data_IF_235456463822
#
_entry.id   IF_235456463822
#
_cell.length_a   1.000
_cell.length_b   1.000
_cell.length_c   1.000
_cell.angle_alpha   90.00
_cell.angle_beta   90.00
_cell.angle_gamma   90.00
#
_symmetry.space_group_name_H-M   'P 1'
#
loop_
_entity.id
_entity.type
_entity.pdbx_description
1 polymer ?
#
# COMPACT_ATOMS: atom_id res chain seq x y z
N UNK A 1 36.40 -17.32 25.51
CA UNK A 1 34.63 -16.89 25.95
C UNK A 1 34.16 -17.68 24.50
N UNK A 2 32.95 -18.50 25.67
CA UNK A 2 31.80 -19.12 24.88
C UNK A 2 30.49 -18.07 24.94
N UNK A 3 29.61 -18.77 24.34
CA UNK A 3 28.77 -18.03 23.93
C UNK A 3 27.85 -17.18 25.50
N UNK A 4 27.83 -18.73 26.45
CA UNK A 4 27.45 -18.11 27.58
C UNK A 4 27.90 -16.37 28.41
N UNK A 5 29.27 -16.51 28.13
CA UNK A 5 29.78 -14.82 28.05
C UNK A 5 29.71 -14.05 27.83
N UNK A 6 28.42 -14.28 26.70
CA UNK A 6 26.96 -12.71 26.48
C UNK A 6 26.01 -12.54 27.46
N UNK A 7 26.03 -12.98 27.93
CA UNK A 7 24.45 -13.30 29.46
C UNK A 7 24.96 -11.55 29.56
N UNK A 8 26.25 -11.22 30.03
CA UNK A 8 26.26 -9.81 30.63
C UNK A 8 25.89 -8.31 29.40
N UNK A 9 26.08 -8.74 28.67
CA UNK A 9 25.18 -7.71 27.50
C UNK A 9 23.83 -7.96 27.50
N UNK A 10 23.44 -6.97 27.31
CA UNK A 10 21.54 -6.66 26.49
C UNK A 10 21.32 -7.46 25.21
N UNK A 11 20.55 -8.00 25.14
CA UNK A 11 20.13 -8.82 23.93
C UNK A 11 20.36 -8.08 22.13
N UNK A 12 20.12 -7.16 22.10
CA UNK A 12 20.72 -6.45 21.21
C UNK A 12 21.83 -6.21 21.14
N UNK A 13 22.83 -5.70 21.80
CA UNK A 13 24.52 -5.43 22.48
C UNK A 13 24.70 -6.98 21.88
N UNK A 14 24.27 -8.06 22.52
CA UNK A 14 24.69 -9.93 21.78
C UNK A 14 24.44 -9.68 20.71
N UNK A 15 23.42 -9.39 20.10
CA UNK A 15 22.83 -9.60 18.15
C UNK A 15 24.10 -8.91 17.62
N UNK A 16 23.63 -7.38 17.52
CA UNK A 16 24.87 -6.27 17.21
C UNK A 16 26.78 -7.12 17.33
N UNK A 17 26.78 -7.43 18.59
CA UNK A 17 28.10 -7.73 18.81
C UNK A 17 28.92 -9.09 17.82
N UNK A 18 27.67 -10.26 18.24
CA UNK A 18 27.77 -11.70 16.89
C UNK A 18 27.70 -11.17 15.52
N UNK A 19 26.59 -10.46 14.84
CA UNK A 19 27.16 -9.40 13.67
C UNK A 19 28.31 -9.12 12.86
N UNK A 20 28.45 -8.59 14.00
CA UNK A 20 30.14 -7.74 13.75
C UNK A 20 31.07 -8.98 13.52
N UNK A 21 30.95 -10.14 14.52
CA UNK A 21 31.75 -11.14 14.63
C UNK A 21 31.89 -11.76 13.47
N UNK A 22 30.60 -12.07 12.85
CA UNK A 22 30.27 -13.08 11.67
C UNK A 22 31.16 -11.86 10.32
N UNK A 23 30.70 -10.65 10.68
CA UNK A 23 31.50 -9.94 9.34
C UNK A 23 32.97 -9.54 9.33
N UNK A 24 33.53 -9.78 10.47
CA UNK A 24 34.62 -9.69 10.68
C UNK A 24 35.16 -10.93 10.44
N UNK A 25 34.72 -12.17 10.45
CA UNK A 25 35.46 -13.05 10.13
C UNK A 25 35.27 -13.15 8.32
N UNK A 26 34.16 -13.02 7.93
CA UNK A 26 34.00 -13.24 6.56
C UNK A 26 34.45 -12.58 5.48
N UNK A 27 34.59 -11.17 5.78
CA UNK A 27 35.38 -9.96 5.16
C UNK A 27 37.05 -9.89 5.57
N UNK A 28 37.97 -11.14 6.87
CA UNK A 28 38.91 -10.84 7.32
C UNK A 28 39.50 -9.24 7.85
N UNK A 29 38.30 -9.33 8.63
CA UNK A 29 38.23 -7.71 9.43
C UNK A 29 38.71 -6.33 8.38
N UNK A 30 38.25 -6.71 7.00
CA UNK A 30 38.21 -5.10 6.11
C UNK A 30 36.84 -4.35 5.92
N UNK A 31 35.54 -4.92 6.20
CA UNK A 31 34.05 -4.48 6.59
C UNK A 31 34.26 -3.79 7.17
N UNK A 32 33.99 -2.58 7.06
CA UNK A 32 34.06 -1.71 7.89
C UNK A 32 32.65 -1.42 9.29
N UNK A 33 31.43 -2.21 8.60
CA UNK A 33 30.56 -2.81 9.45
C UNK A 33 31.03 -3.45 10.63
N UNK A 34 32.28 -4.46 10.60
CA UNK A 34 32.72 -4.80 11.56
C UNK A 34 33.58 -4.27 12.74
N UNK A 35 33.33 -3.18 12.41
CA UNK A 35 34.46 -2.39 13.68
C UNK A 35 33.73 -2.33 14.97
N UNK A 36 34.43 -2.39 15.78
CA UNK A 36 34.00 -2.29 17.50
C UNK A 36 33.05 -0.83 17.61
N UNK A 37 31.70 -1.46 18.47
CA UNK A 37 31.04 -0.51 19.10
C UNK A 37 31.21 -0.48 20.84
N UNK A 38 31.51 -1.40 21.24
CA UNK A 38 31.43 -1.64 22.68
C UNK A 38 32.96 -1.71 23.41
N UNK A 39 32.93 -0.90 24.46
CA UNK A 39 34.18 -1.36 25.17
C UNK A 39 34.73 -2.72 25.14
N UNK A 40 36.31 -2.97 24.56
CA UNK A 40 36.48 -3.96 24.87
C UNK A 40 36.36 -5.15 23.83
N UNK A 41 35.49 -4.39 22.92
CA UNK A 41 34.66 -5.61 22.16
C UNK A 41 36.04 -5.99 20.82
N UNK A 42 37.16 -5.78 20.49
CA UNK A 42 38.26 -6.15 19.82
C UNK A 42 38.53 -7.31 20.38
N UNK A 43 38.47 -7.49 21.85
CA UNK A 43 39.31 -8.56 22.69
C UNK A 43 38.61 -9.54 22.83
N UNK A 44 37.22 -9.06 23.35
CA UNK A 44 36.23 -10.40 23.23
C UNK A 44 35.66 -11.06 22.14
N UNK A 45 35.65 -10.11 20.91
CA UNK A 45 35.60 -10.90 19.43
C UNK A 45 36.71 -12.02 19.32
N UNK A 46 38.01 -11.38 19.18
CA UNK A 46 39.26 -12.34 19.58
C UNK A 46 39.12 -13.46 20.26
N UNK A 47 38.89 -13.29 21.51
CA UNK A 47 38.71 -14.80 22.50
C UNK A 47 37.35 -15.58 22.13
N UNK A 48 36.80 -14.84 21.28
CA UNK A 48 34.79 -15.68 20.79
C UNK A 48 35.23 -16.76 19.25
N UNK A 49 36.48 -15.57 18.75
CA UNK A 49 36.61 -16.13 17.52
C UNK A 49 37.61 -17.43 17.40
N UNK A 50 38.73 -16.83 18.31
CA UNK A 50 39.75 -18.21 18.47
C UNK A 50 39.35 -19.75 19.09
N UNK A 51 38.08 -19.11 20.43
CA UNK A 51 37.30 -20.72 20.91
C UNK A 51 36.54 -21.20 20.29
N UNK A 52 35.76 -20.31 19.32
CA UNK A 52 35.36 -20.88 17.86
C UNK A 52 35.72 -21.68 16.92
N UNK A 53 37.03 -21.21 15.95
CA UNK A 53 37.75 -21.93 15.77
C UNK A 53 38.35 -23.10 16.46
N UNK A 54 38.95 -22.85 17.04
CA UNK A 54 39.47 -23.97 18.23
C UNK A 54 38.51 -25.50 18.49
N UNK A 55 36.82 -25.22 19.05
CA UNK A 55 35.81 -25.98 19.04
C UNK A 55 35.51 -26.86 17.16
N UNK A 56 35.66 -25.46 16.50
CA UNK A 56 35.56 -26.38 15.10
C UNK A 56 36.83 -27.14 14.47
N UNK A 57 37.84 -26.97 15.01
CA UNK A 57 39.45 -28.05 14.74
C UNK A 57 38.93 -29.33 15.01
N UNK A 58 38.16 -29.04 16.61
CA UNK A 58 38.26 -30.62 17.22
C UNK A 58 37.30 -31.14 16.47
N UNK A 59 36.34 -30.15 15.85
CA UNK A 59 35.20 -31.17 15.31
C UNK A 59 36.02 -32.04 13.87
N UNK A 60 36.37 -31.00 12.90
CA UNK A 60 36.50 -31.35 11.73
C UNK A 60 38.51 -31.84 11.60
N UNK A 61 38.99 -32.02 11.76
CA UNK A 61 40.42 -32.35 11.99
C UNK A 61 41.42 -31.77 11.10
N UNK A 62 41.56 -31.92 10.06
CA UNK A 62 43.04 -31.29 9.97
C UNK A 62 42.47 -30.73 8.29
N UNK A 63 40.93 -30.06 8.87
CA UNK A 63 40.22 -29.17 7.25
C UNK A 63 40.77 -27.92 7.39
N UNK A 64 40.88 -27.08 5.74
CA UNK A 64 41.25 -26.41 5.77
C UNK A 64 40.58 -25.12 6.64
N UNK A 65 41.32 -23.98 6.34
CA UNK A 65 41.06 -22.66 7.71
C UNK A 65 39.76 -22.28 6.83
N UNK A 66 39.55 -22.07 5.56
CA UNK A 66 37.97 -21.79 4.99
C UNK A 66 36.92 -22.68 5.80
N UNK A 67 37.08 -24.33 5.77
CA UNK A 67 36.21 -24.74 6.45
C UNK A 67 36.04 -24.91 7.82
N UNK A 68 37.30 -24.45 8.04
CA UNK A 68 36.46 -24.46 9.59
C UNK A 68 36.03 -22.74 10.46
N UNK A 69 37.01 -21.38 8.98
CA UNK A 69 35.55 -20.66 9.28
C UNK A 69 34.40 -20.81 8.65
N UNK A 70 34.15 -21.25 7.85
CA UNK A 70 32.71 -21.23 7.37
C UNK A 70 31.51 -21.99 8.65
N UNK A 71 32.20 -23.34 9.22
CA UNK A 71 31.69 -23.76 10.25
C UNK A 71 31.51 -22.60 11.62
N UNK A 72 32.40 -21.78 11.93
CA UNK A 72 32.37 -20.71 12.59
C UNK A 72 31.01 -19.75 12.60
N UNK A 73 30.97 -19.50 10.94
CA UNK A 73 30.01 -18.17 10.71
C UNK A 73 28.79 -19.08 10.62
N UNK A 74 28.49 -20.49 10.65
CA UNK A 74 27.13 -21.26 10.52
C UNK A 74 26.94 -21.05 12.22
N UNK A 75 27.92 -21.26 13.56
CA UNK A 75 27.13 -21.52 14.21
C UNK A 75 27.22 -19.85 15.16
N UNK A 76 27.82 -18.81 15.02
CA UNK A 76 27.53 -17.15 14.82
C UNK A 76 25.98 -17.43 14.14
N UNK A 77 25.43 -17.41 13.32
CA UNK A 77 24.59 -17.29 12.25
C UNK A 77 23.34 -18.01 13.50
N UNK A 78 23.64 -19.63 13.64
CA UNK A 78 22.17 -19.84 14.68
C UNK A 78 22.31 -19.16 16.16
N UNK A 79 23.44 -18.39 16.69
CA UNK A 79 23.39 -17.96 18.03
C UNK A 79 22.77 -16.03 17.53
N UNK A 80 23.02 -15.78 16.37
CA UNK A 80 22.06 -14.32 15.98
C UNK A 80 20.56 -14.73 16.55
N UNK A 81 20.17 -16.06 15.73
CA UNK A 81 18.82 -16.44 15.73
C UNK A 81 18.26 -16.82 16.68
N UNK A 82 19.09 -17.23 17.72
CA UNK A 82 18.62 -17.93 19.00
C UNK A 82 18.65 -16.96 19.90
N UNK A 83 19.10 -15.40 19.40
CA UNK A 83 19.56 -14.51 20.53
C UNK A 83 18.40 -13.24 19.77
N UNK A 84 17.84 -13.29 18.69
CA UNK A 84 16.84 -12.48 17.95
C UNK A 84 15.57 -12.31 18.22
N UNK A 85 14.71 -11.74 19.00
CA UNK A 85 13.35 -12.01 19.04
C UNK A 85 13.07 -12.52 17.79
N UNK A 86 11.85 -13.32 17.62
CA UNK A 86 10.84 -12.86 16.23
C UNK A 86 10.72 -11.54 16.16
N UNK A 87 10.93 -10.80 14.96
CA UNK A 87 10.76 -9.65 14.55
C UNK A 87 9.01 -9.47 15.33
N UNK A 88 8.88 -7.76 16.10
CA UNK A 88 7.86 -7.29 15.83
C UNK A 88 7.34 -7.11 14.78
N UNK A 89 6.31 -8.08 14.16
CA UNK A 89 5.65 -7.98 12.89
C UNK A 89 4.91 -6.51 13.34
N UNK A 90 4.38 -6.68 14.05
CA UNK A 90 3.07 -5.58 14.88
C UNK A 90 3.80 -4.08 14.74
N UNK A 91 4.84 -4.17 15.51
CA UNK A 91 5.81 -2.67 15.20
C UNK A 91 6.52 -2.53 13.77
N UNK A 92 6.52 -3.64 12.59
CA UNK A 92 6.85 -3.38 11.69
C UNK A 92 5.53 -3.03 10.79
N UNK A 93 4.72 -3.25 10.64
CA UNK A 93 3.39 -3.21 10.35
C UNK A 93 2.72 -1.71 10.26
N UNK A 94 3.00 -1.09 11.94
CA UNK A 94 2.36 0.21 12.35
C UNK A 94 3.62 1.03 11.49
N UNK A 95 4.67 0.85 11.51
CA UNK A 95 5.45 2.33 10.80
C UNK A 95 5.76 1.50 9.32
N UNK A 96 4.88 0.80 8.71
CA UNK A 96 5.00 0.55 7.13
C UNK A 96 3.41 1.55 7.04
N UNK A 97 2.48 1.23 7.88
CA UNK A 97 0.96 1.93 7.65
C UNK A 97 1.44 3.54 7.86
N UNK A 98 1.89 3.58 9.33
CA UNK A 98 2.39 5.17 9.49
C UNK A 98 2.73 6.05 8.23
N UNK A 99 3.90 5.05 7.69
CA UNK A 99 4.33 5.75 6.44
C UNK A 99 4.00 5.42 4.87
N UNK A 100 2.74 5.40 5.04
CA UNK A 100 1.82 4.86 4.03
C UNK A 100 2.87 4.04 3.15
N UNK A 101 3.58 3.35 3.36
CA UNK A 101 4.11 2.14 2.25
C UNK A 101 3.79 1.07 2.35
N UNK A 102 2.85 0.41 3.06
CA UNK A 102 2.17 -0.90 2.95
C UNK A 102 1.17 -0.65 2.07
N UNK A 103 1.27 -1.98 1.44
CA UNK A 103 0.91 -2.12 -0.26
C UNK A 103 -0.94 -2.20 0.42
N UNK A 104 -1.48 -2.32 -0.44
CA UNK A 104 -2.88 -2.75 -0.58
C UNK A 104 -3.54 -3.51 -0.03
N UNK A 105 -2.83 -4.84 -0.32
CA UNK A 105 -3.28 -6.36 -0.15
C UNK A 105 -3.27 -6.83 1.03
N UNK A 106 -2.16 -6.06 1.97
CA UNK A 106 -1.90 -6.29 3.51
C UNK A 106 -3.12 -5.55 4.34
N UNK A 107 -3.78 -4.68 3.62
CA UNK A 107 -5.25 -3.75 4.34
C UNK A 107 -6.35 -4.69 4.59
N UNK A 108 -7.14 -4.98 5.07
CA UNK A 108 -8.60 -5.90 5.27
C UNK A 108 -9.47 -4.87 4.69
N UNK A 109 -9.65 -5.23 3.17
CA UNK A 109 -11.22 -4.30 2.91
C UNK A 109 -12.52 -4.59 3.21
N UNK A 110 -13.19 -3.19 3.44
CA UNK A 110 -14.17 -3.33 4.24
C UNK A 110 -15.14 -2.49 3.27
N UNK A 111 -16.37 -3.02 3.01
CA UNK A 111 -17.67 -2.42 2.32
C UNK A 111 -18.88 -1.23 3.25
N UNK A 112 -18.16 -0.46 2.86
CA UNK A 112 -19.29 0.02 4.54
C UNK A 112 -20.92 0.55 3.60
N UNK A 113 -21.60 1.04 4.62
CA UNK A 113 -23.08 1.02 4.14
C UNK A 113 -23.18 1.77 3.35
N UNK A 114 -22.53 3.42 2.95
CA UNK A 114 -22.81 4.13 1.73
C UNK A 114 -22.78 3.96 0.54
N UNK A 115 -21.04 3.20 0.66
CA UNK A 115 -21.23 2.19 -1.23
C UNK A 115 -21.87 1.33 -1.24
N UNK A 116 -22.58 0.22 -0.47
CA UNK A 116 -23.35 -0.31 -1.04
C UNK A 116 -24.66 -0.12 -1.22
N UNK A 117 -25.44 1.30 -0.22
CA UNK A 117 -26.30 1.93 -0.53
C UNK A 117 -26.19 2.76 -2.05
N UNK A 118 -25.25 3.03 -2.75
CA UNK A 118 -24.82 3.53 -3.87
C UNK A 118 -24.93 2.73 -4.92
N UNK A 119 -24.16 1.57 -4.84
CA UNK A 119 -24.02 0.41 -5.80
C UNK A 119 -25.40 -0.40 -6.17
N UNK A 120 -26.25 0.04 -4.70
CA UNK A 120 -27.82 -0.90 -5.16
C UNK A 120 -28.79 0.14 -5.86
N UNK A 121 -28.52 1.30 -5.94
CA UNK A 121 -28.89 2.50 -7.22
C UNK A 121 -28.91 2.31 -8.64
N UNK A 122 -27.82 1.26 -8.61
CA UNK A 122 -27.33 0.82 -10.15
C UNK A 122 -27.47 -0.20 -10.61
N UNK A 123 -28.06 -1.15 -10.09
CA UNK A 123 -28.30 -2.28 -9.99
C UNK A 123 -26.89 -3.46 -10.10
N UNK A 124 -25.90 -3.41 -9.79
CA UNK A 124 -24.84 -4.01 -9.80
C UNK A 124 -24.14 -4.01 -8.61
N UNK A 125 -23.92 -5.55 -8.86
CA UNK A 125 -22.57 -6.26 -7.66
C UNK A 125 -21.40 -6.04 -7.88
N UNK A 126 -20.18 -5.26 -7.52
CA UNK A 126 -18.76 -5.09 -7.85
C UNK A 126 -18.12 -5.64 -6.78
N UNK A 127 -18.48 -6.24 -5.78
CA UNK A 127 -17.80 -6.37 -4.36
C UNK A 127 -16.65 -7.39 -4.79
N UNK A 128 -16.57 -7.95 -5.39
CA UNK A 128 -16.02 -9.15 -6.11
C UNK A 128 -14.94 -8.48 -6.93
N UNK A 129 -15.25 -7.90 -7.86
CA UNK A 129 -14.25 -7.00 -8.79
C UNK A 129 -13.54 -5.85 -8.19
N UNK A 130 -14.16 -5.20 -7.54
CA UNK A 130 -12.99 -4.12 -6.28
C UNK A 130 -12.10 -4.85 -5.45
N UNK A 131 -12.93 -5.77 -4.93
CA UNK A 131 -11.68 -6.81 -3.62
C UNK A 131 -10.44 -7.24 -4.76
N UNK A 132 -10.61 -7.86 -5.89
CA UNK A 132 -9.62 -8.35 -6.98
C UNK A 132 -8.93 -6.77 -6.88
N UNK A 133 -9.70 -5.77 -7.67
CA UNK A 133 -8.98 -4.56 -8.36
C UNK A 133 -8.21 -4.04 -7.10
N UNK A 134 -8.34 -4.62 -5.98
CA UNK A 134 -7.95 -3.71 -4.33
C UNK A 134 -6.49 -4.58 -4.34
N UNK A 135 -6.20 -6.19 -4.34
CA UNK A 135 -5.28 -7.11 -4.61
C UNK A 135 -4.16 -6.90 -5.33
N UNK A 136 -5.23 -6.95 -6.43
CA UNK A 136 -4.30 -7.05 -7.76
C UNK A 136 -4.33 -5.65 -9.02
N UNK A 137 -4.38 -4.53 -8.49
CA UNK A 137 -4.23 -3.40 -9.78
C UNK A 137 -3.40 -3.55 -10.61
N UNK A 138 -4.50 -3.22 -11.64
CA UNK A 138 -3.43 -2.62 -12.85
C UNK A 138 -2.55 -1.21 -13.06
N UNK A 139 -3.74 -0.41 -12.27
CA UNK A 139 -2.96 0.88 -12.02
C UNK A 139 -3.20 1.29 -10.14
N UNK A 140 -2.40 2.05 -9.37
CA UNK A 140 -2.18 2.36 -8.50
C UNK A 140 -1.77 3.62 -7.87
N UNK A 141 -2.92 4.44 -7.01
CA UNK A 141 -2.24 5.94 -6.83
C UNK A 141 -2.62 6.31 -5.52
N UNK A 142 -1.36 6.75 -4.69
CA UNK A 142 -1.97 6.63 -3.21
C UNK A 142 -1.83 8.31 -3.26
N UNK A 143 -2.85 9.53 -2.26
CA UNK A 143 -2.90 10.56 -1.60
C UNK A 143 -2.40 10.27 -0.29
N UNK A 144 -1.23 10.90 0.01
CA UNK A 144 -1.16 10.59 2.21
C UNK A 144 -1.32 12.31 1.95
N UNK A 145 -1.82 11.94 3.35
CA UNK A 145 -1.99 13.44 4.72
C UNK A 145 -1.65 13.03 6.06
N UNK A 146 -0.89 13.53 7.15
CA UNK A 146 -0.78 13.35 8.37
C UNK A 146 -2.09 13.18 9.08
N UNK A 147 -3.55 12.89 8.69
CA UNK A 147 -4.79 13.34 8.92
C UNK A 147 -5.53 11.63 8.06
N UNK A 148 -4.52 10.88 7.33
CA UNK A 148 -5.18 10.06 6.47
C UNK A 148 -4.46 9.46 5.03
N UNK A 149 -5.00 8.97 4.78
CA UNK A 149 -4.94 8.71 3.50
C UNK A 149 -5.78 8.01 2.56
N UNK A 150 -6.05 8.65 1.23
CA UNK A 150 -6.92 8.07 -0.07
C UNK A 150 -6.45 7.32 -0.72
N UNK A 151 -6.23 6.37 -1.80
CA UNK A 151 -6.01 5.31 -2.92
C UNK A 151 -7.11 5.30 -3.72
N UNK A 152 -6.63 5.57 -4.87
CA UNK A 152 -7.03 5.03 -6.12
C UNK A 152 -6.42 3.71 -6.60
N UNK A 153 -7.34 2.91 -7.34
CA UNK A 153 -7.14 2.22 -7.74
C UNK A 153 -7.89 1.28 -9.22
N UNK A 154 -7.03 1.05 -10.04
CA UNK A 154 -7.94 0.96 -11.08
C UNK A 154 -7.33 -0.66 -11.92
N UNK A 155 -8.46 -1.12 -12.36
CA UNK A 155 -7.80 -2.57 -13.07
C UNK A 155 -9.22 -2.73 -14.65
N UNK A 156 -8.56 -3.07 -15.68
CA UNK A 156 -9.30 -3.45 -16.92
C UNK A 156 -10.23 -5.00 -16.63
N UNK A 157 -11.45 -4.76 -16.64
CA UNK A 157 -12.29 -6.01 -16.10
C UNK A 157 -12.41 -6.37 -17.65
N UNK A 158 -12.15 -7.71 -18.14
CA UNK A 158 -12.27 -8.16 -19.54
C UNK A 158 -13.43 -8.92 -19.26
N UNK A 159 -14.77 -9.02 -19.50
CA UNK A 159 -15.88 -9.56 -19.18
C UNK A 159 -15.81 -10.66 -20.11
N UNK A 160 -14.56 -11.14 -21.22
CA UNK A 160 -14.99 -12.23 -22.15
C UNK A 160 -15.91 -11.92 -23.48
N UNK A 161 -16.26 -10.29 -23.59
CA UNK A 161 -17.13 -9.89 -24.47
C UNK A 161 -17.19 -8.54 -24.71
N UNK A 162 -17.46 -7.65 -25.86
CA UNK A 162 -17.41 -6.61 -26.18
C UNK A 162 -17.27 -5.47 -24.93
N UNK A 163 -17.89 -5.73 -24.15
CA UNK A 163 -18.38 -4.88 -23.26
C UNK A 163 -16.74 -4.75 -21.73
N UNK A 164 -15.75 -4.95 -22.37
CA UNK A 164 -14.21 -4.57 -21.76
C UNK A 164 -15.11 -3.15 -20.89
N UNK A 165 -14.21 -3.10 -19.58
CA UNK A 165 -14.21 -1.76 -18.79
C UNK A 165 -13.46 -1.50 -17.97
N UNK A 166 -13.03 -0.25 -17.31
CA UNK A 166 -11.83 0.31 -16.96
C UNK A 166 -13.06 0.54 -15.34
N UNK A 167 -12.34 -0.48 -14.39
CA UNK A 167 -12.86 -0.69 -12.90
C UNK A 167 -11.87 0.92 -11.89
N UNK A 168 -12.68 1.44 -11.70
CA UNK A 168 -12.12 2.56 -10.84
C UNK A 168 -12.39 2.60 -10.08
N UNK A 169 -11.70 2.14 -8.30
CA UNK A 169 -12.49 2.39 -6.98
C UNK A 169 -11.48 3.26 -5.93
N UNK A 170 -12.29 3.88 -5.41
CA UNK A 170 -11.95 4.91 -4.09
C UNK A 170 -11.47 4.33 -2.57
N UNK A 171 -10.79 4.67 -2.29
CA UNK A 171 -9.99 3.68 -1.13
C UNK A 171 -9.95 4.57 0.10
N UNK A 172 -10.32 4.94 1.46
CA UNK A 172 -9.90 5.58 2.48
C UNK A 172 -8.91 4.45 3.47
N UNK A 173 -7.74 4.78 3.62
CA UNK A 173 -7.13 4.09 4.56
C UNK A 173 -7.06 4.69 5.41
N UNK A 174 -7.41 3.63 7.10
CA UNK A 174 -7.30 3.91 8.15
C UNK A 174 -7.17 2.62 9.12
N UNK A 175 -5.76 2.47 9.95
CA UNK A 175 -6.04 1.29 11.34
C UNK A 175 -5.98 0.27 10.21
N UNK A 176 -5.30 -0.24 9.37
CA UNK A 176 -5.31 -1.63 8.97
C UNK A 176 -6.35 -2.13 8.08
N UNK A 177 -7.46 -0.95 7.51
CA UNK A 177 -8.39 -0.92 6.97
C UNK A 177 -8.43 -0.33 6.11
N UNK A 178 -8.90 -0.79 4.68
CA UNK A 178 -9.33 0.21 3.37
C UNK A 178 -10.86 -0.02 3.23
N UNK A 179 -11.36 1.37 3.34
CA UNK A 179 -12.81 1.38 3.36
C UNK A 179 -12.83 1.87 2.15
N UNK A 180 -13.51 1.04 0.95
CA UNK A 180 -14.26 1.13 -0.38
C UNK A 180 -15.77 2.86 0.06
N UNK A 181 -15.18 3.95 -0.48
CA UNK A 181 -15.80 4.75 -1.08
C UNK A 181 -17.00 5.12 -1.89
N UNK A 182 -16.33 4.64 -2.85
CA UNK A 182 -17.25 4.46 -4.50
C UNK A 182 -16.41 3.74 -4.92
N UNK A 183 -17.02 2.71 -6.11
CA UNK A 183 -16.53 2.35 -7.31
C UNK A 183 -16.77 2.52 -9.32
N UNK A 184 -16.14 3.05 -10.49
CA UNK A 184 -16.92 3.03 -11.27
C UNK A 184 -16.31 2.38 -12.28
N UNK A 185 -17.15 2.09 -13.07
CA UNK A 185 -16.93 1.46 -14.07
C UNK A 185 -17.60 2.29 -15.47
N UNK A 186 -15.64 2.27 -16.31
CA UNK A 186 -15.25 3.27 -17.18
C UNK A 186 -15.43 2.90 -18.89
N UNK A 187 -16.22 2.65 -19.45
CA UNK A 187 -16.36 1.68 -20.62
C UNK A 187 -15.64 2.72 -21.67
N UNK A 188 -14.31 2.36 -22.54
CA UNK A 188 -13.94 3.18 -23.61
C UNK A 188 -14.73 3.89 -24.99
N UNK A 189 -16.37 3.04 -24.90
CA UNK A 189 -17.53 3.62 -25.81
C UNK A 189 -17.98 4.93 -25.23
N UNK A 190 -17.99 4.93 -23.86
CA UNK A 190 -18.47 6.22 -23.32
C UNK A 190 -17.84 7.43 -22.73
N UNK A 191 -16.57 7.24 -22.08
CA UNK A 191 -15.34 7.41 -21.70
C UNK A 191 -13.74 7.67 -22.68
N UNK A 192 -13.68 8.90 -23.05
CA UNK A 192 -12.62 8.91 -23.69
C UNK A 192 -11.28 8.52 -22.95
N UNK A 193 -10.44 7.65 -23.23
CA UNK A 193 -9.31 7.42 -23.01
C UNK A 193 -7.93 7.75 -23.18
N UNK A 194 -8.28 8.77 -24.27
CA UNK A 194 -7.09 10.07 -24.64
C UNK A 194 -6.39 10.35 -23.98
N UNK A 195 -5.03 10.29 -23.75
CA UNK A 195 -4.36 10.74 -22.68
C UNK A 195 -4.67 10.85 -21.33
N UNK A 196 -5.30 10.15 -20.92
CA UNK A 196 -4.95 9.51 -19.82
C UNK A 196 -3.83 8.64 -19.20
N UNK A 197 -2.96 9.78 -18.47
CA UNK A 197 -1.93 9.05 -17.75
C UNK A 197 -1.90 8.85 -16.41
N UNK A 198 -2.68 8.90 -16.02
CA UNK A 198 -3.03 8.48 -14.13
C UNK A 198 -4.65 8.10 -13.57
N UNK A 199 -4.82 7.62 -13.04
CA UNK A 199 -5.69 7.35 -12.89
C UNK A 199 -7.09 8.98 -12.18
N UNK A 200 -6.46 9.97 -11.69
CA UNK A 200 -7.24 11.35 -11.55
C UNK A 200 -7.20 11.81 -12.74
N UNK A 201 -6.85 11.67 -14.12
CA UNK A 201 -6.78 11.83 -15.09
C UNK A 201 -8.25 11.07 -16.00
N UNK A 202 -8.00 9.81 -15.34
CA UNK A 202 -9.37 8.75 -16.27
C UNK A 202 -10.95 9.07 -15.31
N UNK A 203 -10.65 9.76 -13.93
CA UNK A 203 -11.99 10.62 -13.14
C UNK A 203 -12.70 12.00 -13.52
N UNK A 204 -11.51 12.26 -14.39
CA UNK A 204 -11.51 14.00 -14.97
C UNK A 204 -12.32 13.34 -16.60
N UNK A 205 -11.80 12.46 -17.12
CA UNK A 205 -12.60 11.78 -18.24
C UNK A 205 -14.31 11.23 -18.09
N UNK A 206 -13.95 10.93 -17.05
CA UNK A 206 -15.42 10.13 -16.26
C UNK A 206 -16.65 11.32 -15.96
N UNK A 207 -15.93 12.42 -15.07
CA UNK A 207 -16.63 13.50 -14.89
C UNK A 207 -16.87 14.25 -16.13
N UNK A 208 -16.34 14.85 -16.82
CA UNK A 208 -16.60 14.68 -18.22
C UNK A 208 -17.66 14.71 -18.74
N UNK A 209 -17.61 13.18 -18.95
CA UNK A 209 -19.25 12.32 -20.11
C UNK A 209 -20.40 12.40 -19.03
N UNK A 210 -19.83 12.04 -17.50
CA UNK A 210 -21.13 12.07 -16.74
C UNK A 210 -21.48 13.21 -15.45
N UNK A 211 -20.68 14.02 -15.20
CA UNK A 211 -20.78 14.60 -14.15
C UNK A 211 -21.24 16.29 -14.30
N UNK A 212 -21.60 16.93 -13.05
CA UNK A 212 -22.31 17.86 -13.14
C UNK A 212 -21.57 19.33 -12.79
N UNK A 213 -21.52 20.59 -13.16
CA UNK A 213 -21.13 20.87 -12.44
C UNK A 213 -21.24 21.96 -10.69
N UNK A 214 -19.90 21.32 -10.32
CA UNK A 214 -20.37 21.76 -8.82
C UNK A 214 -19.41 22.81 -8.39
N UNK A 215 -19.63 23.81 -7.18
CA UNK A 215 -18.82 24.47 -6.73
C UNK A 215 -18.68 24.29 -5.28
N UNK A 216 -17.64 24.42 -4.81
CA UNK A 216 -16.29 24.34 -3.55
C UNK A 216 -15.53 25.30 -3.25
N UNK A 217 -16.06 26.11 -2.64
CA UNK A 217 -15.18 27.58 -1.97
C UNK A 217 -15.54 28.32 -3.20
N UNK A 218 -13.78 29.02 -3.81
CA UNK A 218 -14.07 29.95 -4.99
C UNK A 218 -13.92 28.53 -6.50
N UNK A 219 -13.74 27.12 -6.57
CA UNK A 219 -13.82 26.25 -7.25
C UNK A 219 -14.85 26.22 -7.78
N UNK A 220 -14.94 25.76 -9.20
CA UNK A 220 -16.17 25.58 -9.90
C UNK A 220 -15.76 24.61 -10.64
N UNK A 221 -16.09 23.35 -11.27
CA UNK A 221 -15.95 22.26 -12.54
C UNK A 221 -16.88 21.01 -12.11
N UNK A 222 -16.35 20.09 -12.99
CA UNK A 222 -16.95 18.35 -13.13
C UNK A 222 -16.47 18.01 -12.21
N UNK A 223 -14.76 18.05 -12.12
CA UNK A 223 -13.75 17.54 -11.35
C UNK A 223 -13.17 18.92 -11.31
N UNK A 224 -12.43 18.99 -9.78
CA UNK A 224 -11.29 19.84 -9.49
C UNK A 224 -9.85 19.22 -9.16
N UNK A 225 -8.81 19.38 -9.81
CA UNK A 225 -7.49 18.39 -9.54
C UNK A 225 -6.91 19.52 -8.72
N UNK A 226 -6.60 19.12 -7.48
CA UNK A 226 -6.12 19.76 -6.20
C UNK A 226 -6.50 21.03 -5.66
N UNK A 227 -7.09 21.58 -4.94
CA UNK A 227 -7.93 23.13 -3.99
C UNK A 227 -7.34 22.66 -2.51
N UNK A 228 -7.11 23.82 -2.08
CA UNK A 228 -6.86 24.65 -0.59
C UNK A 228 -8.06 24.96 -0.46
N UNK A 229 -9.42 24.52 0.53
CA UNK A 229 -10.02 25.41 0.83
C UNK A 229 -10.11 25.62 2.35
N UNK A 230 -11.30 27.22 2.70
CA UNK A 230 -11.36 27.12 4.19
C UNK A 230 -11.88 25.56 5.11
N UNK A 231 -11.64 26.08 5.91
CA UNK A 231 -12.68 24.13 6.94
C UNK A 231 -13.89 24.97 6.96
N UNK A 232 -14.69 23.95 6.49
CA UNK A 232 -15.79 23.93 6.46
C UNK A 232 -16.74 24.45 4.96
N UNK A 233 -15.87 24.68 4.13
CA UNK A 233 -16.28 24.71 2.85
C UNK A 233 -17.44 23.58 2.80
N UNK A 234 -18.54 24.34 2.05
CA UNK A 234 -20.05 23.53 1.89
C UNK A 234 -19.63 23.17 -0.28
N UNK A 235 -20.23 22.30 -0.45
CA UNK A 235 -20.38 22.04 -1.43
C UNK A 235 -21.62 22.19 -2.40
N UNK A 236 -21.71 22.78 -3.18
CA UNK A 236 -22.91 23.28 -3.69
C UNK A 236 -23.28 22.79 -5.15
N UNK A 237 -24.74 22.35 -5.38
CA UNK A 237 -24.73 21.72 -6.71
C UNK A 237 -25.62 22.93 -7.68
N UNK A 238 -25.35 23.06 -8.81
CA UNK A 238 -26.24 24.11 -9.63
C UNK A 238 -27.42 23.51 -9.91
N UNK A 239 -27.73 22.59 -9.34
CA UNK A 239 -29.31 22.02 -10.10
C UNK A 239 -29.53 20.65 -8.92
N UNK A 240 -30.85 20.77 -9.10
CA UNK A 240 -31.54 19.61 -7.76
C UNK A 240 -31.99 18.08 -8.31
N UNK A 241 -31.68 17.69 -9.97
CA UNK A 241 -31.48 16.33 -10.10
C UNK A 241 -30.61 15.41 -8.99
N UNK A 242 -30.55 13.92 -9.16
CA UNK A 242 -30.01 13.68 -8.18
C UNK A 242 -28.61 13.34 -8.84
N UNK A 243 -27.74 14.20 -8.05
CA UNK A 243 -26.46 14.05 -7.78
C UNK A 243 -25.88 13.26 -6.88
N UNK A 244 -24.76 12.38 -7.15
CA UNK A 244 -23.74 12.14 -6.03
C UNK A 244 -22.33 12.77 -6.26
N UNK A 245 -22.30 13.91 -5.41
CA UNK A 245 -20.69 14.22 -5.38
C UNK A 245 -19.80 13.33 -4.58
N UNK A 246 -19.44 11.75 -5.68
CA UNK A 246 -18.67 11.14 -5.05
C UNK A 246 -17.03 11.09 -5.00
N UNK A 247 -16.66 11.51 -3.74
CA UNK A 247 -15.53 10.66 -3.55
C UNK A 247 -14.52 12.67 -3.07
N UNK A 248 -13.98 12.42 -1.87
CA UNK A 248 -13.21 13.62 -1.75
C UNK A 248 -11.97 13.18 -0.93
N UNK A 249 -10.89 13.05 -1.65
CA UNK A 249 -9.76 12.85 -1.20
C UNK A 249 -9.24 14.37 -0.07
N UNK A 250 -10.24 14.01 0.79
CA UNK A 250 -10.42 15.80 1.65
C UNK A 250 -9.30 15.91 3.10
N UNK A 251 -8.64 16.61 3.38
CA UNK A 251 -7.65 16.15 4.55
C UNK A 251 -7.96 17.85 5.33
N UNK A 252 -8.49 18.01 6.41
CA UNK A 252 -8.33 19.24 7.06
C UNK A 252 -7.04 19.09 7.73
N UNK A 253 -6.23 20.42 7.09
CA UNK A 253 -5.11 20.58 8.01
C UNK A 253 -4.95 21.91 8.94
N UNK A 254 -3.67 21.81 10.19
CA UNK A 254 -3.53 22.46 10.99
C UNK A 254 -4.22 24.45 10.54
N UNK A 255 -4.25 24.75 9.56
CA UNK A 255 -3.85 25.64 8.94
C UNK A 255 -5.18 26.45 8.98
N UNK A 256 -6.52 25.65 9.78
CA UNK A 256 -7.79 26.01 9.00
C UNK A 256 -8.47 26.44 7.58
N UNK A 257 -7.36 25.08 7.19
CA UNK A 257 -7.93 24.55 5.79
C UNK A 257 -7.88 23.65 5.27
N UNK A 258 -8.72 22.68 4.10
CA UNK A 258 -9.14 21.75 3.84
C UNK A 258 -8.22 21.49 2.36
N UNK A 259 -7.18 20.79 2.73
CA UNK A 259 -6.92 19.91 1.19
C UNK A 259 -7.41 19.30 0.73
N UNK A 260 -7.73 19.65 -1.25
CA UNK A 260 -8.50 18.38 -1.99
C UNK A 260 -7.73 17.79 -2.54
N UNK A 261 -7.69 16.17 -2.75
CA UNK A 261 -6.66 16.37 -3.99
C UNK A 261 -7.42 15.92 -5.02
N UNK A 262 -8.66 15.33 -4.70
CA UNK A 262 -9.25 15.52 -6.54
C UNK A 262 -10.51 15.69 -5.81
N UNK A 263 -12.00 15.66 -6.55
CA UNK A 263 -13.56 15.78 -6.03
C UNK A 263 -14.37 15.77 -7.55
N UNK A 264 -15.07 15.09 -7.61
CA UNK A 264 -16.15 15.13 -8.55
C UNK A 264 -17.19 14.80 -8.60
N UNK A 265 -18.06 15.00 -9.37
CA UNK A 265 -19.45 14.86 -9.16
C UNK A 265 -20.12 13.64 -10.46
N UNK A 266 -20.97 12.88 -9.97
CA UNK A 266 -21.83 12.01 -10.95
C UNK A 266 -22.94 12.54 -10.80
N UNK A 267 -23.64 12.69 -12.31
CA UNK A 267 -25.05 12.68 -12.19
C UNK A 267 -25.38 11.26 -12.41
N UNK A 268 -25.87 10.43 -11.29
CA UNK A 268 -26.27 9.37 -11.06
C UNK A 268 -27.23 8.21 -11.85
N UNK A 269 -28.30 9.55 -12.55
CA UNK A 269 -29.66 8.95 -13.63
C UNK A 269 -28.46 8.60 -14.69
N UNK A 270 -28.09 9.71 -15.33
CA UNK A 270 -27.39 9.41 -16.75
C UNK A 270 -25.88 8.32 -16.62
N UNK A 271 -25.43 8.40 -15.62
CA UNK A 271 -24.63 7.04 -15.36
C UNK A 271 -25.64 5.12 -15.41
N UNK A 272 -26.60 5.73 -14.46
CA UNK A 272 -27.38 4.43 -14.34
C UNK A 272 -28.08 4.00 -15.80
N UNK A 273 -28.63 5.13 -16.71
CA UNK A 273 -29.18 5.07 -17.75
C UNK A 273 -28.49 4.46 -18.98
N UNK A 274 -26.87 4.55 -18.68
CA UNK A 274 -25.67 3.59 -19.31
C UNK A 274 -25.52 2.77 -19.09
N UNK A 275 -25.12 2.13 -17.49
CA UNK A 275 -24.98 0.52 -17.35
C UNK A 275 -26.59 -0.59 -17.86
N UNK A 276 -27.80 0.41 -17.50
CA UNK A 276 -28.95 -0.50 -17.99
C UNK A 276 -28.76 -0.72 -20.04
N UNK A 277 -28.05 0.67 -20.45
CA UNK A 277 -28.24 0.26 -22.02
C UNK A 277 -27.08 -0.62 -22.36
N UNK A 278 -26.18 -0.95 -21.24
CA UNK A 278 -25.03 -2.16 -21.57
C UNK A 278 -25.41 -3.27 -21.75
N UNK A 279 -26.20 -3.71 -20.30
CA UNK A 279 -26.92 -4.79 -19.67
C UNK A 279 -27.65 -5.37 -20.66
N UNK A 280 -28.25 -4.30 -21.59
CA UNK A 280 -29.63 -5.25 -22.03
C UNK A 280 -28.69 -5.38 -23.57
N UNK A 281 -27.67 -4.67 -23.97
CA UNK A 281 -26.61 -4.87 -24.92
C UNK A 281 -26.03 -6.64 -24.90
N UNK A 282 -25.78 -6.34 -23.78
CA UNK A 282 -24.97 -8.00 -23.35
C UNK A 282 -26.10 -9.09 -23.26
N UNK A 283 -27.02 -8.79 -22.89
CA UNK A 283 -28.12 -10.04 -22.67
C UNK A 283 -28.89 -10.38 -24.02
N UNK A 284 -29.16 -9.21 -24.95
CA UNK A 284 -29.86 -9.35 -26.40
C UNK A 284 -28.73 -10.51 -27.24
N UNK A 285 -27.59 -10.07 -27.03
CA UNK A 285 -25.87 -10.76 -27.72
C UNK A 285 -26.13 -12.69 -27.38
N UNK A 286 -25.74 -12.53 -25.95
CA UNK A 286 -25.98 -14.19 -25.36
C UNK A 286 -27.07 -15.00 -26.12
N UNK A 287 -28.74 -14.20 -26.42
CA UNK A 287 -29.51 -14.76 -26.51
C UNK A 287 -29.71 -15.34 -28.48
N UNK A 288 -28.50 -14.73 -29.11
CA UNK A 288 -27.96 -14.51 -30.59
C UNK A 288 -27.22 -15.38 -30.87
N UNK A 289 -26.14 -16.30 -30.18
CA UNK A 289 -25.32 -16.80 -30.35
C UNK A 289 -25.54 -18.27 -29.59
#
# INVERSE_FOLDING_TARGET
MDFESLTNLSRLQAQGFLARAGLYLSSDGTNPAAKSVLDNEENMRAELLSSLRQRARSRLGNARLEEVDKLVEEWIDEQIEAVSEKPDEEAALERLTRDGVLPLDAYTLEFGEQYLRSQARFSIDDRALVAEATRHPDFEEQFQNPNGSVSLVGKWVNTGTPDAFFLIATLTLADRKSSVIGSWRLYPGDVSFLHVHSLPDALERFALAFGVDFQMGTERGKFIRHAYLPVGSKISIAHSDEVEVSSIARFDQPSNSTEIYFAFSVNIDRYRKMLQRRTKRHQQRNERN
#
